data_IF_787406270629
#
_entry.id   IF_787406270629
#
_cell.length_a   1.000
_cell.length_b   1.000
_cell.length_c   1.000
_cell.angle_alpha   90.00
_cell.angle_beta   90.00
_cell.angle_gamma   90.00
#
_symmetry.space_group_name_H-M   'P 1'
#
loop_
_entity.id
_entity.type
_entity.pdbx_description
1 polymer ?
#
# COMPACT_ATOMS: atom_id res chain seq x y z
N UNK A 1 -41.52 37.35 46.42
CA UNK A 1 -40.84 36.60 47.26
C UNK A 1 -41.23 34.98 47.13
N UNK A 2 -41.07 34.82 46.40
CA UNK A 2 -39.69 33.78 46.19
C UNK A 2 -39.82 32.52 44.81
N UNK A 3 -39.08 33.07 43.53
CA UNK A 3 -38.04 32.72 43.03
C UNK A 3 -38.57 31.17 41.86
N UNK A 4 -38.53 31.33 40.84
CA UNK A 4 -38.47 30.83 39.60
C UNK A 4 -37.71 29.86 39.82
N UNK A 5 -38.13 28.47 39.29
CA UNK A 5 -37.52 27.27 39.19
C UNK A 5 -36.79 26.82 37.93
N UNK A 6 -35.38 26.61 38.16
CA UNK A 6 -34.46 26.63 36.88
C UNK A 6 -35.20 25.47 36.08
N UNK A 7 -35.20 25.82 34.61
CA UNK A 7 -35.45 24.81 33.61
C UNK A 7 -33.75 25.27 32.97
N UNK A 8 -32.93 24.11 33.82
CA UNK A 8 -31.25 23.87 33.62
C UNK A 8 -32.03 23.04 31.54
N UNK A 9 -31.07 23.44 30.79
CA UNK A 9 -31.26 22.83 29.51
C UNK A 9 -30.52 21.28 29.39
N UNK A 10 -31.19 20.46 29.16
CA UNK A 10 -30.41 18.40 28.87
C UNK A 10 -29.29 19.24 28.03
N UNK A 11 -27.92 19.02 28.21
CA UNK A 11 -26.68 18.73 27.40
C UNK A 11 -26.69 17.98 26.97
N UNK A 12 -27.23 18.07 25.53
CA UNK A 12 -27.33 16.64 25.09
C UNK A 12 -26.17 15.44 24.96
N UNK A 13 -25.14 15.91 25.97
CA UNK A 13 -23.72 15.11 25.47
C UNK A 13 -24.19 13.99 26.96
N UNK A 14 -24.96 14.45 27.93
CA UNK A 14 -25.26 13.71 29.14
C UNK A 14 -25.79 11.79 29.07
N UNK A 15 -26.32 11.90 27.79
CA UNK A 15 -27.36 10.64 27.77
C UNK A 15 -26.23 9.30 27.79
N UNK A 16 -26.79 8.61 28.73
CA UNK A 16 -25.54 7.17 28.99
C UNK A 16 -25.51 6.36 27.54
N UNK A 17 -26.74 6.45 26.50
CA UNK A 17 -26.88 6.35 25.12
C UNK A 17 -25.48 6.38 24.36
N UNK A 18 -25.36 7.73 24.27
CA UNK A 18 -24.31 8.39 23.98
C UNK A 18 -23.00 8.14 24.50
N UNK A 19 -22.79 8.19 25.76
CA UNK A 19 -21.78 8.03 26.31
C UNK A 19 -21.09 6.18 25.79
N UNK A 20 -22.06 5.24 25.87
CA UNK A 20 -21.72 4.07 25.70
C UNK A 20 -21.51 3.63 24.37
N UNK A 21 -22.03 4.58 22.80
CA UNK A 21 -21.79 4.27 21.97
C UNK A 21 -20.24 5.23 21.72
N UNK A 22 -20.12 6.44 22.15
CA UNK A 22 -18.42 6.63 22.34
C UNK A 22 -17.56 5.85 22.83
N UNK A 23 -17.72 5.48 23.91
CA UNK A 23 -17.13 4.37 24.81
C UNK A 23 -17.04 2.63 23.83
N UNK A 24 -17.95 2.71 22.97
CA UNK A 24 -17.83 2.01 21.78
C UNK A 24 -17.04 1.69 20.84
N UNK A 25 -17.13 3.70 20.22
CA UNK A 25 -16.59 3.77 19.25
C UNK A 25 -15.02 3.91 19.70
N UNK A 26 -14.64 3.99 20.37
CA UNK A 26 -13.26 4.40 21.22
C UNK A 26 -12.40 3.37 21.31
N UNK A 27 -13.40 1.71 21.46
CA UNK A 27 -12.94 0.48 21.78
C UNK A 27 -11.94 0.01 20.20
N UNK A 28 -12.73 0.51 19.19
CA UNK A 28 -12.63 0.56 17.83
C UNK A 28 -11.04 0.81 17.40
N UNK A 29 -10.42 1.61 17.89
CA UNK A 29 -8.99 2.29 17.68
C UNK A 29 -8.92 3.41 16.77
N UNK A 30 -8.36 3.54 16.01
CA UNK A 30 -7.77 5.17 15.22
C UNK A 30 -8.62 5.52 14.01
N UNK A 31 -8.98 3.64 13.54
CA UNK A 31 -9.50 3.42 12.12
C UNK A 31 -10.78 2.72 12.45
N UNK A 32 -11.99 3.05 11.84
CA UNK A 32 -12.76 2.38 12.00
C UNK A 32 -13.03 0.73 10.85
N UNK A 33 -11.71 -0.32 11.54
CA UNK A 33 -11.75 -1.27 10.02
C UNK A 33 -12.91 -1.98 10.10
N UNK A 34 -13.83 -2.32 10.71
CA UNK A 34 -15.27 -2.90 10.15
C UNK A 34 -15.84 -1.79 8.59
N UNK A 35 -15.87 -1.14 8.88
CA UNK A 35 -16.20 -0.16 7.69
C UNK A 35 -15.07 -0.53 6.62
N UNK A 36 -13.30 -0.34 6.96
CA UNK A 36 -13.29 -0.29 5.72
C UNK A 36 -12.75 -1.82 4.92
N UNK A 37 -13.32 -2.64 6.06
CA UNK A 37 -13.40 -4.25 5.18
C UNK A 37 -15.01 -4.08 4.45
N UNK A 38 -15.76 -3.36 5.04
CA UNK A 38 -17.03 -3.58 4.07
C UNK A 38 -16.89 -2.53 2.89
N UNK A 39 -16.47 -1.77 2.74
CA UNK A 39 -15.80 -0.48 1.64
C UNK A 39 -15.38 -1.23 0.56
N UNK A 40 -14.24 -2.09 1.28
CA UNK A 40 -13.36 -2.84 0.36
C UNK A 40 -13.75 -4.35 -0.25
N UNK A 41 -14.37 -5.12 0.28
CA UNK A 41 -15.12 -5.64 -0.08
C UNK A 41 -16.56 -5.90 -1.42
N UNK A 42 -17.24 -4.64 -1.03
CA UNK A 42 -17.84 -4.00 -1.88
C UNK A 42 -17.71 -3.14 -3.14
N UNK A 43 -16.50 -2.64 -3.21
CA UNK A 43 -15.40 -2.26 -3.78
C UNK A 43 -15.08 -3.17 -4.89
N UNK A 44 -14.45 -4.08 -4.13
CA UNK A 44 -13.77 -5.22 -5.08
C UNK A 44 -14.39 -5.97 -5.75
N UNK A 45 -15.66 -6.27 -5.12
CA UNK A 45 -16.87 -7.16 -6.13
C UNK A 45 -17.01 -6.81 -6.84
N UNK A 46 -17.73 -4.64 -6.66
CA UNK A 46 -18.59 -4.80 -7.82
C UNK A 46 -20.16 -4.81 -7.55
N UNK A 47 -20.43 -5.38 -6.40
CA UNK A 47 -21.96 -5.43 -5.56
C UNK A 47 -21.91 -7.09 -6.40
N UNK A 48 -21.23 -7.52 -6.87
CA UNK A 48 -21.56 -9.05 -8.10
C UNK A 48 -20.65 -9.89 -6.59
N UNK A 49 -21.81 -11.06 -6.87
CA UNK A 49 -21.18 -12.22 -5.88
C UNK A 49 -19.60 -12.83 -6.61
N UNK A 50 -18.59 -13.21 -6.33
CA UNK A 50 -17.70 -13.77 -6.89
C UNK A 50 -17.66 -15.33 -6.34
N UNK A 51 -17.70 -16.04 -7.71
CA UNK A 51 -17.60 -17.66 -7.17
C UNK A 51 -15.93 -17.44 -6.99
N UNK A 52 -15.94 -19.55 -6.26
CA UNK A 52 -14.88 -19.72 -5.44
C UNK A 52 -13.71 -19.92 -6.97
N UNK A 53 -12.20 -19.94 -7.18
CA UNK A 53 -11.60 -20.46 -8.25
C UNK A 53 -11.89 -21.80 -8.20
N UNK A 54 -12.09 -22.16 -10.23
CA UNK A 54 -12.35 -23.12 -10.61
C UNK A 54 -11.02 -24.55 -9.93
N UNK A 55 -11.30 -25.64 -9.20
CA UNK A 55 -10.38 -26.25 -8.51
C UNK A 55 -9.60 -26.43 -10.11
N UNK A 56 -9.99 -27.24 -11.07
CA UNK A 56 -8.53 -27.69 -12.25
C UNK A 56 -7.85 -26.10 -12.36
N UNK A 57 -8.26 -24.90 -12.98
CA UNK A 57 -7.28 -23.87 -12.68
C UNK A 57 -6.44 -23.83 -11.74
N UNK A 58 -7.50 -24.23 -10.41
CA UNK A 58 -6.44 -24.33 -8.73
C UNK A 58 -5.31 -24.79 -9.25
N UNK A 59 -5.30 -26.42 -9.62
CA UNK A 59 -4.09 -27.47 -9.39
C UNK A 59 -3.46 -26.80 -10.84
N UNK A 60 -3.91 -26.35 -11.62
CA UNK A 60 -3.11 -25.82 -12.58
C UNK A 60 -1.78 -24.94 -11.95
N UNK A 61 -2.28 -23.82 -11.47
CA UNK A 61 -1.72 -23.12 -10.96
C UNK A 61 -0.84 -23.50 -9.78
N UNK A 62 -1.08 -24.52 -8.89
CA UNK A 62 -0.48 -24.87 -7.75
C UNK A 62 0.72 -25.74 -8.51
N UNK A 63 0.78 -26.24 -9.81
CA UNK A 63 1.80 -27.60 -10.30
C UNK A 63 2.89 -26.42 -10.92
N UNK A 64 2.21 -25.26 -11.54
CA UNK A 64 3.38 -23.88 -12.04
C UNK A 64 3.94 -23.49 -11.52
N UNK A 65 3.06 -23.21 -9.83
CA UNK A 65 4.17 -22.66 -8.28
C UNK A 65 5.46 -23.24 -8.03
N UNK A 66 5.07 -24.88 -8.77
CA UNK A 66 6.56 -25.74 -8.05
C UNK A 66 7.54 -25.48 -9.04
N UNK A 67 7.34 -25.66 -9.89
CA UNK A 67 8.28 -25.05 -11.58
C UNK A 67 8.86 -23.65 -11.20
N UNK A 68 7.94 -22.44 -10.97
CA UNK A 68 8.64 -21.27 -10.81
C UNK A 68 9.43 -21.07 -9.39
N UNK A 69 9.40 -22.00 -8.48
CA UNK A 69 10.00 -21.65 -7.12
C UNK A 69 11.31 -22.51 -7.49
N UNK A 70 11.00 -23.66 -8.37
CA UNK A 70 12.56 -24.40 -8.20
C UNK A 70 13.42 -23.42 -9.14
N UNK A 71 13.03 -22.44 -10.12
CA UNK A 71 14.06 -21.71 -11.09
C UNK A 71 13.99 -20.23 -9.77
N UNK A 72 12.91 -19.67 -9.42
CA UNK A 72 13.64 -18.62 -8.67
C UNK A 72 14.54 -18.88 -7.59
N UNK A 73 14.87 -20.12 -7.15
CA UNK A 73 15.75 -20.29 -5.73
C UNK A 73 16.62 -20.34 -6.65
N UNK A 74 16.90 -21.55 -7.77
CA UNK A 74 18.26 -21.24 -8.88
C UNK A 74 18.86 -20.19 -9.29
N UNK A 75 17.93 -19.12 -9.24
CA UNK A 75 18.59 -17.70 -10.10
C UNK A 75 18.72 -16.77 -8.57
N UNK A 76 17.78 -16.95 -7.68
CA UNK A 76 18.13 -15.84 -6.98
C UNK A 76 19.02 -16.06 -5.99
N UNK A 77 19.25 -17.20 -5.37
CA UNK A 77 20.30 -18.13 -4.08
C UNK A 77 19.07 -17.50 -3.15
N UNK A 78 18.55 -17.51 -3.05
CA UNK A 78 17.50 -17.45 -1.97
C UNK A 78 16.53 -18.11 -1.51
N UNK A 79 16.14 -18.06 -0.11
CA UNK A 79 15.62 -18.87 0.92
C UNK A 79 14.31 -18.77 0.48
N UNK A 80 13.38 -20.16 0.16
CA UNK A 80 11.92 -19.90 -0.17
C UNK A 80 11.13 -21.13 0.96
N UNK A 81 11.95 -20.83 2.02
CA UNK A 81 10.90 -21.50 3.32
C UNK A 81 9.82 -21.93 3.85
N UNK A 82 9.16 -23.11 3.65
CA UNK A 82 7.75 -22.67 3.92
C UNK A 82 6.70 -22.32 2.66
N UNK A 83 7.08 -21.83 1.82
CA UNK A 83 6.17 -20.98 1.23
C UNK A 83 4.88 -21.88 0.37
N UNK A 84 3.97 -21.31 0.85
CA UNK A 84 2.28 -21.69 0.05
C UNK A 84 1.78 -20.75 -0.93
N UNK A 85 1.97 -21.34 -1.86
CA UNK A 85 0.89 -20.35 -3.28
C UNK A 85 -0.39 -20.97 -2.82
N UNK A 86 -1.62 -19.87 -2.57
CA UNK A 86 -2.69 -19.58 -2.60
C UNK A 86 -3.34 -19.62 -3.68
N UNK A 87 -4.16 -19.77 -4.33
CA UNK A 87 -4.87 -19.41 -5.60
C UNK A 87 -6.59 -18.87 -4.38
N UNK A 88 -6.24 -17.65 -4.43
CA UNK A 88 -7.76 -16.55 -4.25
C UNK A 88 -8.66 -15.85 -4.95
N UNK A 89 -9.52 -15.65 -4.37
CA UNK A 89 -10.59 -14.43 -5.56
C UNK A 89 -9.93 -13.15 -4.66
N UNK A 90 -10.62 -12.27 -5.26
CA UNK A 90 -10.26 -10.58 -4.64
C UNK A 90 -11.05 -10.40 -3.44
N UNK A 91 -12.25 -10.74 -2.94
CA UNK A 91 -12.58 -10.82 -1.64
C UNK A 91 -11.81 -11.38 -0.54
N UNK A 92 -11.33 -12.76 -0.50
CA UNK A 92 -9.93 -13.25 0.27
C UNK A 92 -8.92 -12.38 0.35
N UNK A 93 -8.54 -11.78 -0.85
CA UNK A 93 -7.29 -11.10 -1.17
C UNK A 93 -7.49 -9.89 -0.32
N UNK A 94 -8.71 -9.05 -0.11
CA UNK A 94 -8.93 -8.32 0.61
C UNK A 94 -8.78 -8.38 2.13
N UNK A 95 -9.06 -9.31 2.23
CA UNK A 95 -8.88 -9.69 3.74
C UNK A 95 -7.88 -9.96 4.20
N UNK A 96 -7.04 -10.72 3.55
CA UNK A 96 -5.45 -10.60 3.74
C UNK A 96 -4.74 -9.32 3.77
N UNK A 97 -5.20 -8.80 2.84
CA UNK A 97 -4.94 -7.00 2.50
C UNK A 97 -4.81 -6.54 3.96
N UNK A 98 -5.88 -6.15 4.08
CA UNK A 98 -6.42 -5.06 5.32
C UNK A 98 -6.06 -5.69 6.52
N UNK A 99 -5.62 -7.41 6.82
CA UNK A 99 -5.26 -7.70 8.01
C UNK A 99 -3.98 -7.32 8.03
N UNK A 100 -2.86 -7.50 6.78
CA UNK A 100 -1.41 -6.98 6.81
C UNK A 100 -1.15 -5.73 7.08
N UNK A 101 -2.03 -4.86 6.65
CA UNK A 101 -1.05 -3.58 6.17
C UNK A 101 -2.08 -2.68 7.42
N UNK A 102 -2.50 -3.17 7.95
CA UNK A 102 -3.47 -3.03 9.90
C UNK A 102 -2.18 -1.53 10.34
N UNK A 103 -1.41 -2.26 10.69
CA UNK A 103 0.08 -1.39 11.09
C UNK A 103 0.28 0.15 10.88
N UNK A 104 0.10 -0.30 9.02
CA UNK A 104 0.79 0.99 8.13
C UNK A 104 -0.15 1.99 8.10
N UNK A 105 -0.86 1.86 8.32
CA UNK A 105 -2.96 2.44 8.10
C UNK A 105 -3.25 2.89 9.59
N UNK A 106 -2.76 1.91 10.85
CA UNK A 106 -2.78 2.74 11.96
C UNK A 106 -1.97 3.36 12.38
N UNK A 107 -0.80 3.43 12.08
CA UNK A 107 0.33 4.54 12.09
C UNK A 107 -0.07 5.76 12.08
N UNK A 108 -0.33 5.79 10.24
CA UNK A 108 -1.14 6.81 9.34
C UNK A 108 -2.51 7.87 10.31
N UNK A 109 -3.01 6.73 11.09
CA UNK A 109 -4.67 7.40 11.68
C UNK A 109 -4.17 7.85 12.76
N UNK A 110 -3.17 7.62 13.66
CA UNK A 110 -2.35 7.85 14.64
C UNK A 110 -1.62 9.52 14.37
N UNK A 111 -0.84 9.03 13.53
CA UNK A 111 -0.61 10.61 12.41
C UNK A 111 -1.67 12.05 12.57
N UNK A 112 -2.64 11.58 11.45
CA UNK A 112 -3.54 12.46 11.54
C UNK A 112 -4.39 12.87 12.91
N UNK A 113 -4.56 12.07 13.95
CA UNK A 113 -5.03 12.22 15.03
C UNK A 113 -4.08 13.20 16.10
N UNK A 114 -3.15 13.43 15.59
CA UNK A 114 -2.08 14.36 16.50
C UNK A 114 -2.99 16.01 16.31
N UNK A 115 -3.61 16.46 17.34
CA UNK A 115 -3.79 17.97 17.29
C UNK A 115 -2.88 19.10 16.87
N UNK A 116 -3.38 19.08 15.64
CA UNK A 116 -2.40 20.73 15.01
C UNK A 116 -2.75 21.76 16.29
N UNK A 117 -0.98 21.91 16.37
CA UNK A 117 -0.70 22.86 17.85
C UNK A 117 -1.64 23.86 17.50
N UNK A 118 -1.98 23.83 18.48
CA UNK A 118 -3.36 25.79 18.58
C UNK A 118 -2.91 26.39 18.88
N UNK A 119 -2.88 27.29 17.78
CA UNK A 119 -3.02 28.95 17.93
C UNK A 119 -4.18 29.06 19.34
N UNK A 120 -3.54 29.62 20.60
CA UNK A 120 -4.01 29.74 21.64
C UNK A 120 -5.54 31.10 21.11
N UNK A 121 -6.30 30.66 20.88
CA UNK A 121 -7.08 32.01 20.75
C UNK A 121 -8.62 31.49 20.79
N UNK A 122 -10.07 32.60 21.36
CA UNK A 122 -10.92 32.08 21.96
C UNK A 122 -12.06 31.38 20.87
N UNK A 123 -12.01 29.87 21.51
CA UNK A 123 -12.95 29.08 20.52
C UNK A 123 -14.33 28.94 21.17
N UNK A 124 -14.97 29.83 19.67
CA UNK A 124 -16.59 30.43 19.40
C UNK A 124 -16.89 28.55 20.39
N UNK A 125 -18.24 28.32 20.82
CA UNK A 125 -18.63 27.25 21.43
C UNK A 125 -19.10 26.18 20.12
N UNK A 126 -19.27 27.17 19.39
CA UNK A 126 -20.04 26.60 17.66
C UNK A 126 -18.60 25.51 16.85
N UNK A 127 -17.70 26.55 17.08
CA UNK A 127 -16.14 25.48 16.17
C UNK A 127 -15.87 24.29 17.49
N UNK A 128 -15.90 24.46 18.88
CA UNK A 128 -15.75 23.17 19.70
C UNK A 128 -16.83 22.32 19.52
N UNK A 129 -18.11 22.30 19.11
CA UNK A 129 -18.85 21.45 18.71
C UNK A 129 -18.56 20.67 17.70
N UNK A 130 -18.50 21.66 16.33
CA UNK A 130 -17.62 21.16 14.82
C UNK A 130 -16.52 20.34 15.26
N UNK A 131 -15.43 20.71 15.78
CA UNK A 131 -14.16 20.18 16.06
C UNK A 131 -14.61 18.56 17.21
N UNK A 132 -15.56 18.74 17.68
CA UNK A 132 -16.09 17.34 18.31
C UNK A 132 -16.58 16.52 17.60
N UNK A 133 -17.69 16.56 17.01
CA UNK A 133 -17.85 15.83 15.63
C UNK A 133 -16.86 15.35 14.57
N UNK A 134 -16.49 16.27 14.04
CA UNK A 134 -15.41 15.80 12.93
C UNK A 134 -14.29 14.83 13.59
N UNK A 135 -13.94 14.73 14.98
CA UNK A 135 -13.42 13.61 15.80
C UNK A 135 -14.32 12.77 15.76
N UNK A 136 -15.47 12.36 15.74
CA UNK A 136 -16.02 11.68 15.72
C UNK A 136 -16.89 10.69 14.53
N UNK A 137 -16.22 11.79 13.61
CA UNK A 137 -16.39 10.88 12.22
C UNK A 137 -14.92 10.57 11.38
N UNK A 138 -14.28 11.18 11.23
CA UNK A 138 -12.81 11.19 10.85
C UNK A 138 -12.43 10.13 10.77
N UNK A 139 -12.37 8.98 11.63
CA UNK A 139 -11.91 7.45 12.14
C UNK A 139 -12.84 6.81 10.61
N UNK A 140 -14.41 6.76 10.69
CA UNK A 140 -14.78 6.48 10.00
C UNK A 140 -15.03 6.54 8.49
N UNK A 141 -14.49 7.95 8.14
CA UNK A 141 -14.37 8.25 6.79
C UNK A 141 -12.91 7.80 6.47
N UNK A 142 -11.58 7.48 7.18
CA UNK A 142 -10.51 7.09 6.98
C UNK A 142 -10.60 5.54 6.80
N UNK A 143 -11.50 5.03 7.24
CA UNK A 143 -11.61 3.34 7.25
C UNK A 143 -12.59 3.71 5.84
N UNK A 144 -13.03 4.17 5.45
CA UNK A 144 -14.18 3.93 4.22
C UNK A 144 -13.23 4.46 3.22
N UNK A 145 -12.35 5.56 2.94
CA UNK A 145 -11.11 5.48 2.30
C UNK A 145 -9.92 4.30 1.81
N UNK A 146 -9.66 4.08 2.69
CA UNK A 146 -8.64 3.07 3.05
C UNK A 146 -9.30 1.85 2.39
N UNK A 147 -10.35 1.31 2.65
CA UNK A 147 -11.19 0.81 2.31
C UNK A 147 -11.81 0.49 0.74
N UNK A 148 -11.90 1.56 0.41
CA UNK A 148 -12.43 1.82 -1.75
C UNK A 148 -11.18 1.75 -1.93
N UNK A 149 -9.72 1.94 -1.70
CA UNK A 149 -8.40 2.07 -2.29
C UNK A 149 -8.05 0.22 -2.35
N UNK A 150 -8.52 -0.37 -1.34
CA UNK A 150 -7.69 -1.78 -1.35
C UNK A 150 -8.92 -2.31 -2.20
N UNK A 151 -10.03 -2.14 -1.95
CA UNK A 151 -11.06 -2.65 -2.78
C UNK A 151 -10.72 -2.74 -4.25
N UNK A 152 -10.19 -1.63 -5.04
CA UNK A 152 -9.80 -1.24 -6.22
C UNK A 152 -8.13 -1.72 -6.69
N UNK A 153 -7.65 -1.98 -5.49
CA UNK A 153 -6.41 -2.34 -5.51
C UNK A 153 -6.92 -3.85 -6.36
N UNK A 154 -7.41 -4.75 -5.38
CA UNK A 154 -8.21 -5.94 -5.64
C UNK A 154 -8.50 -6.54 -7.12
N UNK A 155 -8.86 -5.56 -7.77
CA UNK A 155 -9.72 -5.68 -9.00
C UNK A 155 -8.57 -5.54 -9.68
N UNK A 156 -7.22 -5.12 -9.95
CA UNK A 156 -5.80 -5.59 -10.75
C UNK A 156 -4.99 -5.99 -10.35
N UNK A 157 -4.65 -6.25 -8.53
CA UNK A 157 -3.70 -6.90 -8.95
C UNK A 157 -3.50 -7.87 -8.94
N UNK A 158 -2.32 -8.59 -9.70
CA UNK A 158 -1.77 -10.16 -9.68
C UNK A 158 -1.84 -11.22 -8.46
N UNK A 159 -1.18 -10.74 -7.38
CA UNK A 159 -0.99 -11.42 -5.79
C UNK A 159 -0.43 -10.18 -5.14
N UNK A 160 0.14 -10.71 -4.34
CA UNK A 160 1.00 -10.43 -2.57
C UNK A 160 1.26 -8.77 -2.95
N UNK A 161 2.16 -8.80 -3.69
CA UNK A 161 2.83 -7.61 -3.75
C UNK A 161 2.95 -6.74 -4.75
N UNK A 162 1.23 -6.51 -5.34
CA UNK A 162 1.19 -5.34 -6.17
C UNK A 162 1.81 -4.29 -5.29
N UNK A 163 2.03 -3.99 -4.30
CA UNK A 163 3.19 -3.26 -3.69
C UNK A 163 4.11 -3.56 -3.09
N UNK A 164 5.34 -3.43 -3.15
CA UNK A 164 6.58 -4.19 -2.87
C UNK A 164 6.70 -3.91 -1.04
N UNK A 165 5.97 -4.15 -0.15
CA UNK A 165 6.19 -4.38 0.81
C UNK A 165 5.69 -5.67 1.55
N UNK A 166 6.56 -5.65 2.51
CA UNK A 166 6.39 -7.13 3.36
C UNK A 166 4.90 -7.54 4.13
N UNK A 167 5.18 -8.60 4.01
CA UNK A 167 3.36 -9.23 4.41
C UNK A 167 3.99 -10.35 4.95
N UNK A 168 3.50 -10.21 5.99
CA UNK A 168 3.04 -11.15 7.92
C UNK A 168 1.40 -11.88 7.74
N UNK A 169 1.67 -13.33 7.89
CA UNK A 169 2.84 -14.37 8.20
C UNK A 169 3.57 -14.64 7.01
N UNK A 170 4.48 -14.65 7.12
CA UNK A 170 5.53 -15.51 6.07
C UNK A 170 5.15 -17.14 6.10
N UNK A 171 5.32 -17.55 4.83
CA UNK A 171 5.06 -18.38 4.36
C UNK A 171 3.23 -18.73 3.60
N UNK A 172 3.07 -17.85 3.07
CA UNK A 172 2.37 -17.69 2.68
C UNK A 172 2.13 -16.67 1.28
N UNK A 173 1.96 -17.52 0.25
CA UNK A 173 2.07 -16.14 -1.21
C UNK A 173 0.75 -16.71 -1.74
N UNK A 174 -0.17 -15.31 -1.74
CA UNK A 174 -1.16 -15.21 -2.38
C UNK A 174 -1.24 -14.83 -4.18
N UNK A 175 -2.17 -15.34 -4.69
CA UNK A 175 -2.53 -15.37 -6.17
C UNK A 175 -3.85 -14.51 -6.91
N UNK A 176 -4.44 -14.00 -7.16
CA UNK A 176 -5.63 -13.57 -7.77
C UNK A 176 -5.83 -14.07 -9.16
N UNK A 177 -6.15 -15.49 -9.38
CA UNK A 177 -5.68 -15.78 -10.96
C UNK A 177 -6.75 -15.63 -11.62
N UNK A 178 -8.04 -15.02 -11.44
CA UNK A 178 -9.01 -14.49 -12.22
C UNK A 178 -8.62 -12.96 -13.37
N UNK A 179 -7.89 -11.80 -12.08
CA UNK A 179 -6.73 -10.68 -12.11
C UNK A 179 -5.54 -11.52 -14.06
N UNK A 180 -5.08 -12.18 -13.47
CA UNK A 180 -3.87 -13.15 -13.88
C UNK A 180 -4.42 -13.10 -15.38
N UNK A 181 -5.72 -14.08 -15.18
CA UNK A 181 -6.21 -14.55 -16.36
C UNK A 181 -6.60 -13.55 -17.22
N UNK A 182 -7.60 -12.53 -16.59
CA UNK A 182 -8.67 -11.55 -17.42
C UNK A 182 -7.25 -10.28 -18.14
N UNK A 183 -5.99 -10.24 -17.48
CA UNK A 183 -5.02 -9.47 -18.10
C UNK A 183 -4.48 -10.22 -19.37
N UNK A 184 -4.07 -11.66 -19.08
CA UNK A 184 -3.56 -12.59 -19.97
C UNK A 184 -4.39 -12.56 -21.32
N UNK A 185 -5.80 -12.69 -21.38
CA UNK A 185 -6.66 -12.32 -22.51
C UNK A 185 -6.86 -11.17 -22.82
N UNK A 186 -6.73 -10.22 -22.43
CA UNK A 186 -6.39 -8.72 -22.90
C UNK A 186 -5.57 -8.30 -23.49
N UNK A 187 -4.39 -8.85 -23.55
CA UNK A 187 -3.05 -8.82 -24.13
C UNK A 187 -2.66 -9.79 -24.65
N UNK A 188 -3.78 -11.21 -25.29
CA UNK A 188 -3.55 -12.43 -25.94
C UNK A 188 -1.95 -12.88 -25.83
N UNK A 189 -2.34 -12.93 -24.46
CA UNK A 189 -0.97 -13.87 -23.90
C UNK A 189 -1.61 -15.10 -23.43
N UNK A 190 -0.47 -16.37 -23.66
CA UNK A 190 -1.24 -17.42 -23.03
C UNK A 190 -1.27 -17.72 -21.45
N UNK A 191 -2.29 -17.96 -20.95
CA UNK A 191 -2.74 -17.75 -19.39
C UNK A 191 -1.69 -18.80 -18.70
N UNK A 192 -1.44 -19.69 -18.83
CA UNK A 192 -0.02 -20.35 -18.46
C UNK A 192 0.92 -19.61 -18.41
N UNK A 193 1.59 -19.11 -19.43
CA UNK A 193 2.32 -18.12 -19.21
C UNK A 193 2.44 -17.12 -18.95
N UNK A 194 1.18 -16.47 -18.67
CA UNK A 194 1.29 -15.37 -17.30
C UNK A 194 1.24 -15.17 -15.83
N UNK A 195 0.31 -16.98 -16.15
CA UNK A 195 0.56 -16.93 -14.53
C UNK A 195 1.92 -17.36 -14.28
N UNK A 196 2.89 -18.10 -15.09
CA UNK A 196 4.50 -18.46 -14.94
C UNK A 196 4.95 -17.25 -14.72
N UNK A 197 4.69 -16.04 -15.21
CA UNK A 197 5.65 -14.83 -15.13
C UNK A 197 4.51 -14.13 -13.62
N UNK A 198 3.40 -14.17 -13.37
CA UNK A 198 3.25 -13.52 -12.38
C UNK A 198 3.70 -14.51 -11.07
N UNK A 199 3.59 -15.99 -10.69
CA UNK A 199 4.13 -16.31 -9.90
C UNK A 199 6.16 -15.75 -9.82
N UNK A 200 6.48 -16.09 -10.91
CA UNK A 200 7.94 -15.73 -11.13
C UNK A 200 7.90 -13.98 -10.00
N UNK A 201 7.82 -13.29 -10.30
CA UNK A 201 7.24 -12.18 -10.06
C UNK A 201 6.64 -11.91 -8.19
N UNK A 202 5.76 -12.68 -7.97
CA UNK A 202 5.62 -12.87 -6.54
C UNK A 202 6.43 -13.52 -5.83
N UNK A 203 6.76 -14.82 -6.28
CA UNK A 203 8.02 -15.75 -5.69
C UNK A 203 9.25 -14.55 -5.12
N UNK A 204 9.84 -14.19 -6.25
CA UNK A 204 11.23 -13.47 -6.07
C UNK A 204 10.82 -12.20 -5.13
N UNK A 205 9.54 -11.19 -4.92
CA UNK A 205 9.23 -10.95 -3.90
C UNK A 205 9.13 -11.50 -2.70
N UNK A 206 8.46 -12.28 -2.64
CA UNK A 206 8.87 -13.51 -1.34
C UNK A 206 9.99 -13.11 -0.82
N UNK A 207 11.23 -14.18 -1.59
CA UNK A 207 11.87 -14.62 -1.29
C UNK A 207 12.99 -12.96 -1.11
N UNK A 208 12.51 -11.42 -1.60
CA UNK A 208 13.96 -10.49 -1.09
C UNK A 208 13.14 -10.10 0.26
N UNK A 209 11.68 -10.34 0.96
CA UNK A 209 11.09 -9.87 1.59
C UNK A 209 11.37 -11.30 2.74
N UNK A 210 11.65 -12.21 2.75
CA UNK A 210 12.09 -13.15 3.43
C UNK A 210 13.56 -12.96 3.85
N UNK A 211 14.30 -11.59 3.42
CA UNK A 211 15.41 -11.29 4.09
C UNK A 211 15.66 -10.85 4.93
N UNK A 212 15.24 -11.20 6.49
CA UNK A 212 15.55 -10.15 7.31
C UNK A 212 15.49 -8.49 7.83
N UNK A 213 16.91 -8.52 7.50
CA UNK A 213 17.51 -7.13 7.40
C UNK A 213 16.76 -5.94 6.72
N UNK A 214 16.80 -6.49 5.29
CA UNK A 214 15.73 -5.81 4.58
C UNK A 214 13.92 -5.48 4.58
N UNK A 215 13.37 -6.40 4.90
CA UNK A 215 12.21 -6.72 5.39
C UNK A 215 11.63 -5.94 6.74
N UNK A 216 12.33 -5.80 7.81
CA UNK A 216 12.63 -4.95 9.23
C UNK A 216 12.67 -3.28 8.95
N UNK A 217 14.19 -2.94 7.76
CA UNK A 217 14.18 -1.64 7.20
C UNK A 217 13.04 -1.01 6.46
N UNK A 218 12.67 -1.58 5.63
CA UNK A 218 11.40 -1.58 4.46
C UNK A 218 10.57 -1.20 5.16
N UNK A 219 10.03 -2.09 6.25
CA UNK A 219 8.83 -1.69 7.01
C UNK A 219 9.03 -0.76 8.34
N UNK A 220 10.10 -0.15 8.94
CA UNK A 220 10.55 0.62 9.56
C UNK A 220 10.23 2.21 8.98
N UNK A 221 10.91 2.15 7.54
CA UNK A 221 10.58 3.11 7.15
C UNK A 221 9.26 3.69 6.29
N UNK A 222 8.43 2.36 6.23
CA UNK A 222 6.89 3.35 5.66
C UNK A 222 6.38 3.09 6.95
N UNK A 223 6.97 2.14 8.13
CA UNK A 223 5.76 3.00 9.15
C UNK A 223 6.58 4.46 9.75
N UNK A 224 7.28 4.49 9.65
CA UNK A 224 7.67 6.18 9.83
C UNK A 224 7.44 7.17 9.40
N UNK A 225 6.80 6.91 7.51
CA UNK A 225 6.58 7.31 6.34
C UNK A 225 5.34 7.64 6.76
N UNK A 226 4.47 6.99 7.14
CA UNK A 226 2.71 6.93 7.53
C UNK A 226 3.09 7.36 8.67
N UNK A 227 3.38 7.21 9.69
CA UNK A 227 3.37 7.94 11.10
C UNK A 227 3.80 9.90 11.21
N UNK A 228 4.17 9.61 9.68
CA UNK A 228 4.14 11.29 10.15
C UNK A 228 3.41 12.20 9.39
N UNK A 229 2.81 11.91 8.97
CA UNK A 229 0.94 12.55 8.36
C UNK A 229 0.77 13.30 9.24
N UNK A 230 0.39 14.90 8.90
CA UNK A 230 -0.01 15.84 10.16
C UNK A 230 -1.26 16.34 9.21
N UNK A 231 -2.60 16.65 9.77
CA UNK A 231 -3.67 17.44 9.90
C UNK A 231 -3.28 18.60 9.70
N UNK A 232 -3.34 19.31 8.34
CA UNK A 232 -3.43 20.79 8.11
C UNK A 232 -4.63 21.17 8.11
N UNK A 233 -4.81 21.36 8.98
CA UNK A 233 -6.44 22.63 8.66
C UNK A 233 -6.25 23.66 7.64
N UNK A 234 -5.55 24.44 6.94
CA UNK A 234 -5.46 25.30 5.64
C UNK A 234 -5.45 24.32 4.86
N UNK A 235 -5.14 23.02 4.36
CA UNK A 235 -5.14 22.13 3.09
C UNK A 235 -6.70 21.92 2.84
N UNK A 236 -6.70 21.30 4.71
CA UNK A 236 -8.09 20.41 4.40
C UNK A 236 -9.49 21.79 3.71
N UNK A 237 -9.05 23.02 4.35
CA UNK A 237 -10.15 24.06 4.16
C UNK A 237 -9.95 24.15 2.67
N UNK A 238 -9.01 24.57 1.82
CA UNK A 238 -8.79 24.63 0.49
C UNK A 238 -9.37 23.28 -0.68
N UNK A 239 -9.65 22.47 0.09
CA UNK A 239 -9.66 21.10 -0.27
C UNK A 239 -11.44 21.35 -0.64
N UNK A 240 -11.95 21.81 0.96
CA UNK A 240 -13.20 21.99 1.02
C UNK A 240 -13.70 22.47 0.11
N UNK A 241 -13.03 23.87 0.00
CA UNK A 241 -13.16 25.06 -0.82
C UNK A 241 -13.46 24.52 -2.22
N UNK A 242 -12.84 23.46 -3.13
CA UNK A 242 -12.51 23.17 -4.28
C UNK A 242 -13.82 22.67 -4.48
N UNK A 243 -13.96 21.95 -3.51
CA UNK A 243 -15.49 20.87 -3.38
C UNK A 243 -16.97 21.91 -3.90
N UNK A 244 -18.14 21.34 -4.36
CA UNK A 244 -19.06 22.43 -4.49
C UNK A 244 -20.15 21.91 -3.70
N UNK A 245 -19.41 22.60 -1.90
CA UNK A 245 -20.27 22.55 -0.88
C UNK A 245 -21.57 23.21 -1.04
N UNK A 246 -21.56 24.70 -1.76
CA UNK A 246 -22.52 25.60 -1.98
C UNK A 246 -23.53 24.82 -1.94
N UNK A 247 -23.94 23.69 -2.53
CA UNK A 247 -25.13 23.09 -3.02
C UNK A 247 -26.04 22.77 -1.55
N UNK A 248 -24.53 22.76 -0.50
CA UNK A 248 -25.39 22.27 0.82
C UNK A 248 -25.91 20.49 0.73
N UNK A 249 -26.13 19.91 -0.19
CA UNK A 249 -26.48 18.60 -0.12
C UNK A 249 -25.38 17.59 0.40
N UNK A 250 -25.73 17.10 1.71
CA UNK A 250 -24.66 15.76 2.35
C UNK A 250 -24.10 15.28 1.46
N UNK A 251 -25.79 14.70 0.78
CA UNK A 251 -25.23 13.40 -0.49
C UNK A 251 -23.93 13.31 -1.75
N UNK A 252 -23.53 14.65 -1.75
CA UNK A 252 -23.53 15.06 -3.16
C UNK A 252 -21.32 15.48 -2.61
N UNK A 253 -21.49 16.00 -1.37
CA UNK A 253 -20.16 15.89 -0.59
C UNK A 253 -19.71 14.73 -0.42
N UNK A 254 -20.51 13.82 0.22
CA UNK A 254 -19.75 12.36 0.44
C UNK A 254 -19.50 11.78 -0.50
N UNK A 255 -20.23 11.77 -1.96
CA UNK A 255 -19.93 11.28 -3.28
C UNK A 255 -18.73 11.87 -3.60
N UNK A 256 -18.82 12.86 -3.48
CA UNK A 256 -17.07 13.71 -4.06
C UNK A 256 -15.75 13.58 -2.95
N UNK A 257 -15.86 13.67 -1.57
CA UNK A 257 -15.04 13.19 -0.65
C UNK A 257 -14.82 11.54 -0.77
N UNK A 258 -15.56 10.74 -1.33
CA UNK A 258 -15.28 9.15 -1.87
C UNK A 258 -14.72 9.13 -3.14
N UNK A 259 -15.03 9.97 -4.00
CA UNK A 259 -14.27 10.36 -5.01
C UNK A 259 -13.10 10.75 -5.61
N UNK A 260 -12.91 11.47 -4.71
CA UNK A 260 -11.43 12.16 -4.28
C UNK A 260 -10.86 11.95 -2.78
N UNK A 261 -10.67 10.95 -2.01
CA UNK A 261 -9.67 11.00 -0.87
C UNK A 261 -8.89 11.83 -0.44
N UNK A 262 -8.11 11.77 -1.20
CA UNK A 262 -7.03 13.31 -1.04
C UNK A 262 -7.02 14.22 0.00
N UNK A 263 -8.21 14.99 -0.50
CA UNK A 263 -9.17 16.00 0.28
C UNK A 263 -9.43 15.83 1.66
N UNK A 264 -9.12 15.16 2.05
CA UNK A 264 -9.47 14.98 3.70
C UNK A 264 -8.32 14.36 4.47
N UNK A 265 -7.09 14.68 3.42
CA UNK A 265 -5.33 14.28 3.95
C UNK A 265 -5.00 15.48 3.93
N UNK A 266 -5.05 17.03 3.66
CA UNK A 266 -4.31 17.79 3.65
C UNK A 266 -2.95 18.12 2.84
N UNK A 267 -2.69 18.12 2.19
CA UNK A 267 -1.93 17.42 1.11
C UNK A 267 -0.45 17.55 1.62
N UNK A 268 -0.12 18.12 2.84
CA UNK A 268 1.55 18.91 2.74
C UNK A 268 2.30 17.99 3.61
N UNK A 269 3.04 17.73 2.85
CA UNK A 269 4.16 16.18 3.80
C UNK A 269 5.15 16.86 5.02
N UNK A 270 4.86 16.35 5.97
CA UNK A 270 5.52 17.22 7.07
C UNK A 270 6.98 17.01 7.31
N UNK A 271 7.77 17.82 7.72
CA UNK A 271 9.40 17.58 8.05
C UNK A 271 9.70 16.54 8.12
N UNK A 272 9.28 15.82 8.84
CA UNK A 272 9.67 14.39 9.17
C UNK A 272 9.29 13.42 7.38
N UNK A 273 8.09 13.76 6.64
CA UNK A 273 8.20 13.38 5.57
C UNK A 273 9.44 13.65 4.54
N UNK A 274 9.48 14.71 4.33
CA UNK A 274 9.88 15.66 3.54
C UNK A 274 11.88 14.85 3.72
N UNK A 275 12.28 14.50 4.82
CA UNK A 275 13.09 13.48 5.29
C UNK A 275 13.44 12.19 4.64
N UNK A 276 12.65 11.66 4.96
CA UNK A 276 12.17 10.44 4.76
C UNK A 276 12.01 9.61 3.67
N UNK A 277 11.58 10.81 2.86
CA UNK A 277 10.96 10.49 1.38
C UNK A 277 11.94 9.89 0.71
N UNK A 278 13.09 10.40 0.19
CA UNK A 278 13.99 10.70 -0.71
C UNK A 278 14.85 8.78 -0.05
N UNK A 279 14.90 8.73 1.01
CA UNK A 279 15.54 7.75 1.65
C UNK A 279 14.63 6.66 1.62
N UNK A 280 13.30 6.27 1.81
CA UNK A 280 12.18 5.30 1.44
C UNK A 280 12.22 5.37 0.04
N UNK A 281 12.56 6.02 -1.27
CA UNK A 281 12.20 6.33 -2.13
C UNK A 281 13.83 5.43 -2.74
N UNK A 282 14.67 5.99 -2.11
CA UNK A 282 16.35 5.20 -3.04
C UNK A 282 16.18 3.63 -2.59
N UNK A 283 15.64 3.40 -0.80
CA UNK A 283 15.46 2.13 -0.96
C UNK A 283 14.68 1.10 -1.40
N UNK A 284 13.79 1.65 -1.85
CA UNK A 284 12.50 0.45 -2.79
C UNK A 284 12.09 1.25 -4.28
N UNK A 285 13.34 1.98 -4.84
CA UNK A 285 13.71 1.57 -5.95
C UNK A 285 14.94 0.80 -6.31
N UNK A 286 16.06 0.83 -5.08
CA UNK A 286 16.33 -0.21 -5.56
C UNK A 286 16.23 -1.81 -4.80
N UNK A 287 15.50 -1.79 -4.23
CA UNK A 287 14.29 -3.23 -3.72
C UNK A 287 13.78 -3.76 -5.33
N UNK A 288 13.17 -2.83 -5.88
CA UNK A 288 12.15 -3.08 -7.34
C UNK A 288 13.05 -3.63 -8.83
N UNK A 289 14.22 -2.54 -8.82
CA UNK A 289 15.32 -2.69 -9.79
C UNK A 289 15.97 -4.05 -9.51
N UNK A 290 16.16 -4.71 -8.70
CA UNK A 290 16.45 -5.89 -8.16
C UNK A 290 15.51 -7.20 -7.78
N UNK A 291 13.95 -6.90 -8.05
CA UNK A 291 12.93 -7.71 -8.15
C UNK A 291 12.67 -7.70 -9.83
N UNK A 292 12.52 -6.79 -10.33
CA UNK A 292 12.73 -6.65 -11.74
C UNK A 292 14.26 -7.69 -12.76
N UNK A 293 15.09 -7.46 -12.04
CA UNK A 293 16.25 -7.63 -12.53
C UNK A 293 16.52 -9.64 -12.82
N UNK A 294 15.81 -9.58 -10.97
CA UNK A 294 15.76 -10.88 -10.79
C UNK A 294 14.68 -11.78 -11.36
N UNK A 295 13.45 -11.07 -12.11
CA UNK A 295 12.21 -11.23 -12.36
C UNK A 295 12.36 -12.05 -13.98
N UNK A 296 13.30 -11.16 -14.60
CA UNK A 296 13.78 -11.36 -15.87
C UNK A 296 14.75 -12.50 -16.48
N UNK A 297 15.36 -12.57 -15.33
CA UNK A 297 16.65 -13.72 -15.47
C UNK A 297 15.61 -14.95 -15.07
N UNK A 298 14.80 -14.97 -14.47
CA UNK A 298 13.99 -16.44 -14.32
C UNK A 298 13.18 -16.59 -15.08
N UNK A 299 12.65 -15.39 -15.79
CA UNK A 299 11.43 -15.39 -17.00
C UNK A 299 12.04 -16.08 -18.52
N UNK A 300 13.29 -15.37 -18.39
CA UNK A 300 14.02 -15.85 -19.77
C UNK A 300 14.34 -17.49 -19.33
N UNK A 301 14.68 -17.91 -18.55
CA UNK A 301 14.54 -19.39 -18.12
C UNK A 301 13.76 -20.63 -19.22
N UNK A 302 12.57 -19.57 -18.08
CA UNK A 302 11.12 -19.97 -17.84
C UNK A 302 10.25 -20.16 -19.46
N UNK A 303 10.44 -19.22 -20.15
CA UNK A 303 9.47 -18.61 -21.13
C UNK A 303 10.40 -18.65 -22.17
N UNK A 304 11.54 -18.71 -22.57
CA UNK A 304 12.11 -18.53 -23.72
C UNK A 304 12.28 -17.49 -24.40
N UNK A 305 12.34 -15.87 -23.38
CA UNK A 305 12.53 -14.68 -24.01
C UNK A 305 11.46 -14.05 -24.02
N UNK A 306 10.06 -14.05 -23.13
CA UNK A 306 9.07 -13.21 -23.06
C UNK A 306 8.78 -12.10 -22.99
N UNK A 307 9.45 -10.92 -24.35
CA UNK A 307 9.71 -9.77 -24.47
C UNK A 307 8.20 -9.30 -24.27
N UNK A 308 7.10 -10.17 -24.51
CA UNK A 308 5.93 -9.82 -25.14
C UNK A 308 4.96 -8.98 -23.26
N UNK A 309 5.63 -10.22 -23.00
CA UNK A 309 4.59 -10.30 -21.24
C UNK A 309 5.42 -9.47 -20.16
N UNK A 310 6.87 -9.05 -20.37
CA UNK A 310 7.73 -8.02 -19.72
C UNK A 310 6.80 -6.54 -20.19
N UNK A 311 7.06 -6.67 -21.49
CA UNK A 311 5.93 -5.37 -22.61
C UNK A 311 4.48 -4.61 -21.61
N UNK A 312 3.82 -5.56 -22.02
CA UNK A 312 2.72 -5.80 -21.87
C UNK A 312 2.66 -4.85 -20.39
N UNK A 313 3.03 -5.68 -19.31
CA UNK A 313 3.02 -5.28 -17.87
C UNK A 313 3.82 -4.04 -17.41
N UNK A 314 4.93 -3.99 -18.36
CA UNK A 314 5.64 -2.44 -18.35
C UNK A 314 4.33 -1.00 -18.37
N UNK A 315 3.97 -1.49 -19.62
CA UNK A 315 2.64 -0.82 -19.97
C UNK A 315 1.55 -0.68 -19.11
N UNK A 316 1.18 -1.69 -18.66
CA UNK A 316 0.37 -1.29 -17.25
C UNK A 316 0.67 -0.93 -16.40
N UNK A 317 1.73 -1.09 -15.76
CA UNK A 317 2.37 -0.28 -14.72
C UNK A 317 2.66 1.05 -15.13
N UNK A 318 2.73 1.38 -16.33
CA UNK A 318 2.66 3.22 -16.52
C UNK A 318 1.22 3.88 -16.50
N UNK A 319 -0.05 2.41 -17.03
CA UNK A 319 -0.84 3.34 -17.13
C UNK A 319 -1.37 3.27 -15.44
N UNK A 320 -1.10 3.80 -14.53
CA UNK A 320 -0.98 3.95 -13.54
C UNK A 320 -2.65 4.08 -13.01
N UNK A 321 -3.54 3.32 -12.42
CA UNK A 321 -4.74 4.28 -12.11
C UNK A 321 -4.92 5.02 -10.96
N UNK A 322 -5.45 6.10 -10.98
CA UNK A 322 -5.33 7.37 -9.64
C UNK A 322 -5.39 7.18 -8.47
N UNK A 323 -6.10 5.72 -8.29
CA UNK A 323 -6.30 4.95 -7.09
C UNK A 323 -4.69 4.27 -6.42
N UNK A 324 -4.47 3.71 -7.01
CA UNK A 324 -3.16 2.89 -7.15
C UNK A 324 -2.22 3.96 -6.45
N UNK A 325 -2.13 4.75 -7.23
CA UNK A 325 -0.64 6.40 -6.96
C UNK A 325 -1.28 6.92 -5.61
N UNK A 326 -2.62 6.59 -5.38
CA UNK A 326 -2.82 7.67 -3.66
C UNK A 326 -2.53 6.26 -2.85
N UNK A 327 -2.30 5.26 -2.31
CA UNK A 327 -2.10 4.19 -1.72
C UNK A 327 -0.35 4.29 -1.96
N UNK A 328 0.07 4.46 -2.85
CA UNK A 328 1.64 4.53 -2.80
C UNK A 328 2.02 5.76 -2.19
N UNK A 329 1.15 6.82 -2.75
CA UNK A 329 1.48 8.33 -1.69
C UNK A 329 1.58 8.11 -0.20
N UNK A 330 0.29 7.54 0.06
CA UNK A 330 -0.19 7.33 2.09
C UNK A 330 1.37 6.80 2.16
N UNK A 331 1.32 5.31 1.47
CA UNK A 331 2.74 4.43 2.27
C UNK A 331 3.99 5.22 2.15
N UNK A 332 3.91 6.20 1.31
CA UNK A 332 5.28 6.81 0.63
C UNK A 332 5.97 5.90 -0.56
N UNK A 333 5.32 4.85 -1.00
CA UNK A 333 5.52 3.54 -1.80
C UNK A 333 5.49 3.75 -3.80
N UNK A 334 5.95 5.44 -3.74
CA UNK A 334 5.66 6.02 -5.25
C UNK A 334 6.05 5.12 -5.73
N UNK A 335 6.08 4.71 -6.69
CA UNK A 335 6.38 3.85 -8.15
C UNK A 335 6.40 4.49 -9.35
N UNK A 336 6.67 5.54 -9.37
CA UNK A 336 6.72 6.28 -11.03
C UNK A 336 7.68 5.75 -11.91
N UNK A 337 7.13 6.06 -13.05
CA UNK A 337 8.37 5.57 -14.18
C UNK A 337 10.05 5.94 -14.28
N UNK A 338 9.90 7.29 -13.53
CA UNK A 338 11.09 7.29 -13.05
C UNK A 338 11.95 6.54 -11.94
N UNK A 339 10.88 6.38 -11.06
CA UNK A 339 11.78 5.72 -9.84
C UNK A 339 12.39 4.61 -10.34
N UNK A 340 11.34 3.81 -10.82
CA UNK A 340 11.71 2.58 -11.71
C UNK A 340 13.01 2.44 -12.45
N UNK A 341 12.84 3.95 -13.39
CA UNK A 341 14.07 3.53 -14.34
C UNK A 341 15.25 3.67 -13.52
N UNK A 342 15.49 4.92 -12.70
CA UNK A 342 16.27 4.86 -11.29
C UNK A 342 16.94 3.84 -11.11
N UNK A 343 15.96 2.99 -9.97
CA UNK A 343 16.19 1.46 -10.05
C UNK A 343 16.72 0.69 -10.82
N UNK A 344 16.34 0.71 -12.40
CA UNK A 344 16.93 -0.38 -12.84
C UNK A 344 17.91 0.29 -13.14
N UNK A 345 18.57 1.80 -13.66
CA UNK A 345 20.06 2.30 -13.78
C UNK A 345 21.06 1.34 -12.79
N UNK A 346 20.41 1.79 -11.37
CA UNK A 346 21.13 1.27 -10.44
C UNK A 346 21.74 0.00 -10.61
N UNK A 347 20.80 -0.72 -10.87
CA UNK A 347 20.87 -2.43 -10.99
C UNK A 347 22.19 -2.72 -11.77
N UNK A 348 21.94 -2.20 -13.27
CA UNK A 348 22.54 -2.31 -14.33
C UNK A 348 24.16 -1.81 -14.63
N UNK A 349 24.41 -0.86 -13.28
CA UNK A 349 25.33 -0.09 -13.46
C UNK A 349 26.52 -1.05 -12.23
N UNK A 350 25.29 -1.69 -11.35
CA UNK A 350 25.78 -2.13 -10.16
C UNK A 350 26.90 -3.52 -11.22
N UNK A 351 25.76 -4.09 -11.80
CA UNK A 351 26.06 -5.50 -12.61
C UNK A 351 27.07 -5.56 -13.50
N UNK A 352 27.44 -4.03 -14.12
CA UNK A 352 28.41 -3.73 -15.08
C UNK A 352 29.96 -3.58 -14.34
N UNK A 353 29.78 -3.43 -13.21
CA UNK A 353 31.20 -3.34 -12.40
C UNK A 353 31.29 -4.75 -11.71
N UNK A 354 30.36 -5.07 -10.59
CA UNK A 354 30.93 -5.97 -9.88
C UNK A 354 30.01 -7.76 -10.20
N UNK A 355 29.28 -7.67 -11.12
CA UNK A 355 28.45 -8.77 -11.63
C UNK A 355 27.40 -8.82 -10.80
N UNK A 356 26.47 -10.33 -11.12
CA UNK A 356 25.70 -10.61 -10.03
C UNK A 356 25.94 -11.35 -8.41
N UNK A 357 27.56 -11.24 -8.35
CA UNK A 357 27.75 -11.50 -7.31
C UNK A 357 27.95 -9.77 -6.15
N UNK A 358 28.41 -8.86 -6.70
CA UNK A 358 28.25 -7.96 -6.04
C UNK A 358 26.66 -7.28 -5.70
N UNK A 359 25.94 -7.52 -7.00
CA UNK A 359 24.57 -7.22 -6.64
C UNK A 359 23.89 -8.03 -5.84
N UNK A 360 24.02 -9.80 -5.33
CA UNK A 360 23.78 -9.95 -4.20
C UNK A 360 23.80 -9.19 -2.21
N UNK A 361 25.24 -8.12 -2.84
CA UNK A 361 25.36 -7.40 -1.26
C UNK A 361 24.65 -6.10 -1.12
N UNK A 362 23.59 -6.38 -1.51
CA UNK A 362 21.84 -5.44 -1.60
C UNK A 362 21.28 -5.98 -0.32
N UNK A 363 21.35 -7.18 -0.47
CA UNK A 363 20.44 -7.72 0.66
C UNK A 363 21.55 -8.36 1.84
N UNK A 364 22.73 -8.11 1.89
CA UNK A 364 23.18 -8.88 3.01
C UNK A 364 23.13 -8.18 4.29
N UNK A 365 23.03 -6.79 4.13
CA UNK A 365 22.46 -5.74 5.28
C UNK A 365 21.66 -4.61 5.40
N UNK A 366 20.67 -4.12 5.69
CA UNK A 366 20.21 -2.85 6.03
C UNK A 366 20.42 -1.67 5.55
N UNK A 367 22.03 -1.88 5.72
CA UNK A 367 23.14 -0.77 5.58
C UNK A 367 23.34 -0.53 4.08
N UNK A 368 23.30 -1.51 3.57
CA UNK A 368 23.58 -2.18 2.18
C UNK A 368 22.57 -1.39 1.26
N UNK A 369 21.09 -1.18 1.21
CA UNK A 369 20.46 -0.30 1.06
C UNK A 369 21.27 0.94 0.40
N UNK A 370 21.16 1.43 -0.46
CA UNK A 370 21.69 2.61 -1.36
C UNK A 370 21.09 3.77 -0.76
N UNK A 371 21.86 4.99 -0.20
CA UNK A 371 21.75 6.49 -0.26
C UNK A 371 20.98 6.82 -1.98
N UNK A 372 20.18 8.14 -1.91
CA UNK A 372 19.78 8.88 -2.80
C UNK A 372 20.81 8.96 -3.96
N UNK A 373 22.06 9.70 -3.28
CA UNK A 373 23.27 9.90 -4.65
C UNK A 373 23.67 8.28 -4.42
N UNK A 374 23.79 7.82 -3.99
CA UNK A 374 24.29 6.13 -4.33
C UNK A 374 23.34 5.34 -5.51
N UNK A 375 21.69 5.58 -5.69
CA UNK A 375 21.32 5.07 -6.32
C UNK A 375 21.31 5.50 -7.56
N UNK A 376 21.24 7.55 -7.41
CA UNK A 376 21.91 8.00 -9.34
C UNK A 376 23.23 7.47 -9.30
N UNK A 377 24.63 7.23 -8.53
CA UNK A 377 25.62 6.40 -8.90
C UNK A 377 26.72 5.33 -8.30
N UNK A 378 25.91 4.51 -9.70
CA UNK A 378 26.03 2.75 -8.47
C UNK A 378 27.72 2.18 -8.04
N UNK A 379 28.93 3.45 -8.65
CA UNK A 379 29.49 3.50 -8.34
C UNK A 379 30.31 4.09 -6.88
N UNK A 380 29.29 4.90 -6.85
CA UNK A 380 29.56 5.07 -4.87
C UNK A 380 29.07 4.46 -3.72
N UNK A 381 27.98 3.19 -4.54
CA UNK A 381 27.59 2.32 -3.54
C UNK A 381 28.82 1.03 -3.31
N UNK A 382 29.26 1.03 -3.87
CA UNK A 382 30.05 -0.07 -4.39
C UNK A 382 31.50 0.26 -3.84
N UNK A 383 31.84 0.95 -4.36
CA UNK A 383 33.12 1.92 -3.59
C UNK A 383 32.85 1.89 -1.59
N UNK A 384 31.23 2.34 -1.43
CA UNK A 384 31.31 2.06 0.37
C UNK A 384 31.20 0.11 0.74
N UNK A 385 30.69 -0.13 -0.23
CA UNK A 385 30.35 -1.34 0.30
C UNK A 385 32.08 -1.93 0.57
N UNK A 386 33.48 -1.27 -0.33
CA UNK A 386 34.36 -2.42 -0.41
C UNK A 386 35.33 -1.85 0.89
N UNK A 387 34.92 -0.46 1.67
CA UNK A 387 35.18 0.21 2.53
C UNK A 387 34.74 -0.39 4.56
N UNK A 388 33.65 -1.08 3.92
CA UNK A 388 33.02 -1.93 5.24
C UNK A 388 34.08 -3.33 5.16
#
# INVERSE_FOLDING_TARGET
>A
MAADDANEPEHPFTNPLFANIAKAMAAQGPLQWDVARQTALMTATQGATENNVDPSRRIRTEELARVAEMHVREVTDLALTDTKVEVVNRATWVQHTLTTWKPFFDSLAQGLAQPATSTEGDEDPTFAMLGNMSRLIAPSMLGMSIGTLVGKLATTTFGQYDLPLPREPHGRLVLVVSNVDHFADEWSISRDDMVMWALAHELVNHAVFSVEPIRTRLRSLVEQFAGGFRADATSVAEGLTRLDVSSGDPMKILDSLLSDPTVLLGAARSQQQERLAPILDAAMAAVVGFVDHQVDAVTMRLLGGSTRIAEAVRRRRVAQTTDRVFVERLLGVDLTTERVALGKHFIDGVIERAGDAGLRQLLTSADNLPTPAELAAPGLWLARLETL
#
